data_IF_434632420363
#
_entry.id   IF_434632420363
#
_cell.length_a   1.000
_cell.length_b   1.000
_cell.length_c   1.000
_cell.angle_alpha   90.00
_cell.angle_beta   90.00
_cell.angle_gamma   90.00
#
_symmetry.space_group_name_H-M   'P 1'
#
loop_
_entity.id
_entity.type
_entity.pdbx_description
1 polymer ?
#
# COMPACT_ATOMS: atom_id res chain seq x y z
N UNK A 1 38.90 -1.79 4.77
CA UNK A 1 38.43 -2.66 5.82
C UNK A 1 37.27 -2.93 5.33
N UNK A 2 37.93 -4.19 5.11
CA UNK A 2 35.98 -5.23 4.93
C UNK A 2 35.62 -5.63 6.45
N UNK A 3 33.96 -5.55 6.27
CA UNK A 3 33.53 -5.12 7.68
C UNK A 3 33.06 -6.74 7.90
N UNK A 4 33.39 -7.43 9.16
CA UNK A 4 33.38 -8.45 9.78
C UNK A 4 32.01 -8.73 9.70
N UNK A 5 31.43 -9.87 9.74
CA UNK A 5 30.17 -11.05 9.11
C UNK A 5 29.24 -10.05 10.48
N UNK A 6 29.63 -10.20 11.46
CA UNK A 6 28.97 -9.95 12.56
C UNK A 6 28.71 -8.69 12.86
N UNK A 7 29.72 -7.50 12.72
CA UNK A 7 29.44 -6.09 12.43
C UNK A 7 28.08 -5.87 11.40
N UNK A 8 28.06 -6.43 10.47
CA UNK A 8 26.98 -6.40 9.97
C UNK A 8 25.24 -7.26 10.30
N UNK A 9 25.55 -7.77 10.81
CA UNK A 9 24.76 -8.76 11.39
C UNK A 9 24.08 -7.71 12.57
N UNK A 10 25.03 -6.83 13.68
CA UNK A 10 24.50 -6.20 14.73
C UNK A 10 24.14 -4.63 14.02
N UNK A 11 24.70 -4.28 12.85
CA UNK A 11 24.11 -3.41 12.21
C UNK A 11 22.87 -3.35 11.55
N UNK A 12 22.52 -4.15 11.02
CA UNK A 12 20.77 -4.61 10.35
C UNK A 12 19.88 -4.77 11.72
N UNK A 13 20.66 -5.96 12.39
CA UNK A 13 19.94 -5.93 13.95
C UNK A 13 19.26 -4.65 14.69
N UNK A 14 19.95 -4.15 14.64
CA UNK A 14 19.85 -2.16 15.37
C UNK A 14 18.56 -1.73 14.34
N UNK A 15 19.32 -1.65 12.90
CA UNK A 15 18.38 -1.00 12.26
C UNK A 15 16.47 -1.63 12.41
N UNK A 16 16.48 -2.96 12.39
CA UNK A 16 15.73 -3.58 12.66
C UNK A 16 14.92 -3.49 14.18
N UNK A 17 15.28 -3.35 14.84
CA UNK A 17 15.03 -2.63 16.44
C UNK A 17 14.17 -1.37 16.40
N UNK A 18 15.06 -0.29 15.49
CA UNK A 18 15.05 0.81 15.78
C UNK A 18 13.40 1.48 14.43
N UNK A 19 13.33 0.60 13.55
CA UNK A 19 12.51 0.17 12.51
C UNK A 19 10.52 -0.12 13.50
N UNK A 20 11.26 -1.02 14.26
CA UNK A 20 10.29 -1.55 15.07
C UNK A 20 9.38 -1.31 16.00
N UNK A 21 10.33 -0.35 17.11
CA UNK A 21 10.12 0.67 17.70
C UNK A 21 9.30 2.08 16.89
N UNK A 22 9.88 2.03 16.35
CA UNK A 22 9.46 3.56 15.41
C UNK A 22 7.81 3.13 15.00
N UNK A 23 7.33 1.73 14.76
CA UNK A 23 6.04 1.29 14.60
C UNK A 23 5.29 1.49 15.38
N UNK A 24 6.02 0.59 16.40
CA UNK A 24 5.26 0.89 17.92
C UNK A 24 4.66 2.11 18.34
N UNK A 25 5.66 3.21 18.21
CA UNK A 25 5.08 4.58 18.33
C UNK A 25 4.52 5.02 17.51
N UNK A 26 4.26 4.82 16.21
CA UNK A 26 2.91 5.36 15.13
C UNK A 26 1.74 4.53 16.26
N UNK A 27 1.75 3.46 16.68
CA UNK A 27 0.79 2.39 17.48
C UNK A 27 -0.27 3.28 18.48
N UNK A 28 1.22 3.52 19.26
CA UNK A 28 0.72 3.81 20.66
C UNK A 28 0.22 5.51 20.37
N UNK A 29 0.43 6.44 19.28
CA UNK A 29 0.03 7.41 19.03
C UNK A 29 -1.53 7.24 18.63
N UNK A 30 -1.61 6.27 17.98
CA UNK A 30 -3.17 5.69 17.65
C UNK A 30 -4.30 5.66 18.77
N UNK A 31 -3.79 5.43 19.89
CA UNK A 31 -4.24 4.60 20.79
C UNK A 31 -4.67 6.05 22.22
N UNK A 32 -3.45 6.68 22.60
CA UNK A 32 -3.64 7.74 23.03
C UNK A 32 -4.72 8.95 22.15
N UNK A 33 -4.67 9.24 20.84
CA UNK A 33 -5.91 9.85 20.49
C UNK A 33 -7.03 9.65 20.94
N UNK A 34 -7.32 8.20 20.64
CA UNK A 34 -8.52 7.54 20.93
C UNK A 34 -8.74 7.67 22.51
N UNK A 35 -8.32 7.55 23.36
CA UNK A 35 -8.04 7.57 24.92
C UNK A 35 -8.74 9.55 25.08
N UNK A 36 -7.74 10.05 24.06
CA UNK A 36 -8.49 11.67 24.51
C UNK A 36 -10.19 11.98 24.52
N UNK A 37 -10.37 11.40 23.33
CA UNK A 37 -11.89 11.26 22.59
C UNK A 37 -12.87 10.12 23.68
N UNK A 38 -12.34 9.88 24.51
CA UNK A 38 -13.37 8.84 25.24
C UNK A 38 -13.62 9.68 26.65
N UNK A 39 -12.29 10.29 26.79
CA UNK A 39 -12.69 11.13 28.48
C UNK A 39 -13.65 12.79 28.15
N UNK A 40 -13.48 12.82 27.21
CA UNK A 40 -14.53 13.78 26.95
C UNK A 40 -16.11 14.21 26.65
N UNK A 41 -15.89 12.52 25.99
CA UNK A 41 -18.02 12.28 26.34
C UNK A 41 -18.20 11.78 27.57
N UNK A 42 -17.00 11.86 28.46
CA UNK A 42 -17.69 10.91 30.12
C UNK A 42 -18.63 11.87 31.08
N UNK A 43 -18.85 13.55 30.76
CA UNK A 43 -18.87 14.37 31.27
C UNK A 43 -20.42 15.54 30.77
N UNK A 44 -21.25 14.97 29.90
CA UNK A 44 -22.47 14.96 29.91
C UNK A 44 -23.90 13.83 30.02
N UNK A 45 -23.03 12.45 30.49
CA UNK A 45 -24.21 12.01 30.66
C UNK A 45 -24.77 11.04 31.71
N UNK A 46 -24.82 12.65 32.66
CA UNK A 46 -25.63 12.70 33.92
C UNK A 46 -27.24 12.89 33.47
N UNK A 47 -28.01 12.28 32.37
CA UNK A 47 -29.37 12.15 32.56
C UNK A 47 -29.83 10.70 32.58
N UNK A 48 -30.32 9.86 34.01
CA UNK A 48 -30.67 8.90 34.68
C UNK A 48 -31.98 8.05 33.63
N UNK A 49 -30.98 7.31 33.31
CA UNK A 49 -32.24 5.66 33.28
C UNK A 49 -33.55 5.80 32.48
N UNK A 50 -33.37 5.16 31.00
CA UNK A 50 -34.37 4.52 30.48
C UNK A 50 -33.42 3.70 29.14
N UNK A 51 -33.60 2.11 29.64
CA UNK A 51 -32.81 1.52 28.24
C UNK A 51 -34.39 1.24 27.68
N UNK A 52 -34.03 1.46 26.41
CA UNK A 52 -35.11 1.51 25.32
C UNK A 52 -35.33 2.75 24.36
N UNK A 53 -34.55 3.87 24.28
CA UNK A 53 -35.08 4.88 23.51
C UNK A 53 -34.36 5.44 22.63
N UNK A 54 -34.39 5.35 21.12
CA UNK A 54 -33.83 5.68 19.34
C UNK A 54 -33.26 6.99 20.21
N UNK A 55 -31.60 7.42 19.94
CA UNK A 55 -31.21 8.84 20.24
C UNK A 55 -31.89 9.81 19.73
N UNK A 56 -32.53 10.60 20.81
CA UNK A 56 -33.64 11.81 20.09
C UNK A 56 -32.76 13.19 20.00
N UNK A 57 -32.41 13.18 18.53
CA UNK A 57 -32.09 14.49 18.00
C UNK A 57 -32.58 15.81 18.11
N UNK A 58 -32.20 16.51 19.53
CA UNK A 58 -32.16 17.41 19.67
C UNK A 58 -31.68 18.76 18.71
N UNK A 59 -32.25 19.02 17.92
CA UNK A 59 -31.72 20.47 17.13
C UNK A 59 -32.26 21.84 17.70
N UNK A 60 -30.53 22.80 17.81
CA UNK A 60 -30.98 23.83 18.59
C UNK A 60 -30.91 24.87 17.79
N UNK A 61 -32.23 24.86 17.29
CA UNK A 61 -33.05 25.57 16.17
C UNK A 61 -32.91 26.89 16.20
N UNK A 62 -31.89 27.79 15.95
CA UNK A 62 -31.85 29.14 16.00
C UNK A 62 -33.02 30.34 15.50
N UNK A 63 -33.43 31.01 15.92
CA UNK A 63 -34.58 31.68 15.66
C UNK A 63 -33.31 32.73 14.86
N UNK A 64 -33.59 32.71 13.60
CA UNK A 64 -32.42 33.55 12.65
C UNK A 64 -32.99 35.20 12.59
N UNK A 65 -32.34 35.59 13.73
CA UNK A 65 -32.00 37.09 14.30
C UNK A 65 -32.63 38.15 12.78
N UNK A 66 -32.59 37.79 11.86
CA UNK A 66 -32.80 38.44 10.56
C UNK A 66 -33.35 37.78 9.63
N UNK A 67 -34.40 37.21 9.35
CA UNK A 67 -35.24 36.28 8.45
C UNK A 67 -35.62 37.30 7.32
N UNK A 68 -35.52 39.01 6.72
CA UNK A 68 -35.86 39.83 6.17
C UNK A 68 -34.48 39.79 5.38
N UNK A 69 -33.34 40.00 5.73
CA UNK A 69 -32.81 40.15 4.45
C UNK A 69 -31.93 39.07 4.13
N UNK A 70 -31.84 37.75 4.87
CA UNK A 70 -31.90 36.57 4.20
C UNK A 70 -32.35 35.82 3.19
N UNK A 71 -33.81 36.05 3.53
CA UNK A 71 -34.65 35.68 2.45
C UNK A 71 -34.91 36.55 1.13
N UNK A 72 -33.98 37.70 0.87
CA UNK A 72 -33.86 38.48 -0.32
C UNK A 72 -32.29 38.74 -0.60
N UNK A 73 -31.14 38.61 0.05
CA UNK A 73 -30.05 38.59 -0.18
C UNK A 73 -29.56 37.39 -1.40
N UNK A 74 -30.00 37.21 -2.77
CA UNK A 74 -29.50 36.60 -3.79
C UNK A 74 -28.24 36.68 -4.10
N UNK A 75 -26.90 36.12 -3.76
CA UNK A 75 -25.46 36.49 -4.09
C UNK A 75 -25.70 35.94 -5.60
N UNK A 76 -25.31 36.66 -6.40
CA UNK A 76 -25.02 35.72 -7.71
C UNK A 76 -23.96 34.54 -7.77
N UNK A 77 -24.03 33.62 -8.29
CA UNK A 77 -22.64 32.64 -8.58
C UNK A 77 -21.40 33.27 -9.03
N UNK A 78 -20.51 33.12 -8.52
CA UNK A 78 -18.97 32.85 -8.09
C UNK A 78 -18.85 32.49 -9.93
N UNK A 79 -18.36 33.62 -10.77
CA UNK A 79 -17.81 32.70 -11.73
C UNK A 79 -16.63 32.43 -11.59
N UNK A 80 -16.38 31.28 -12.01
CA UNK A 80 -15.08 30.53 -12.10
C UNK A 80 -14.40 31.12 -13.51
N UNK A 81 -12.87 31.46 -13.18
CA UNK A 81 -12.24 31.94 -14.34
C UNK A 81 -12.09 30.91 -15.35
N UNK A 82 -11.65 31.24 -16.76
CA UNK A 82 -11.88 30.55 -17.50
C UNK A 82 -10.58 30.09 -17.53
N UNK A 83 -10.18 28.34 -17.45
CA UNK A 83 -9.23 27.54 -17.34
C UNK A 83 -8.84 27.21 -18.93
N UNK A 84 -7.51 27.68 -19.20
CA UNK A 84 -7.33 27.25 -20.72
C UNK A 84 -7.73 25.99 -20.66
N UNK A 85 -8.30 25.19 -21.73
CA UNK A 85 -8.35 23.99 -22.44
C UNK A 85 -6.94 23.65 -22.64
N UNK A 86 -6.62 23.02 -21.64
CA UNK A 86 -5.39 21.78 -21.50
C UNK A 86 -5.78 20.60 -22.60
N UNK A 87 -5.60 21.07 -24.09
CA UNK A 87 -5.49 19.59 -25.27
C UNK A 87 -4.26 19.19 -24.89
N UNK A 88 -4.55 18.13 -24.39
CA UNK A 88 -3.30 16.82 -23.85
C UNK A 88 -3.57 16.56 -25.65
N UNK A 89 -2.14 16.70 -26.64
CA UNK A 89 -1.99 16.20 -27.24
C UNK A 89 -1.58 14.45 -27.12
N UNK A 90 -2.63 13.74 -27.64
CA UNK A 90 -2.12 12.10 -27.69
C UNK A 90 -1.16 11.32 -27.82
N UNK A 91 -0.51 11.76 -28.75
CA UNK A 91 0.73 11.83 -29.44
C UNK A 91 2.17 11.97 -28.91
N UNK A 92 1.62 13.36 -27.98
CA UNK A 92 3.04 13.57 -27.34
C UNK A 92 3.48 12.72 -26.10
N UNK A 93 2.02 12.05 -25.83
CA UNK A 93 2.23 11.12 -24.72
C UNK A 93 2.27 9.91 -25.03
N UNK A 94 1.72 9.92 -26.12
CA UNK A 94 1.78 7.97 -26.33
C UNK A 94 3.19 7.84 -26.77
N UNK A 95 3.96 8.49 -27.10
CA UNK A 95 5.27 8.56 -28.02
C UNK A 95 5.03 7.89 -29.55
N UNK A 96 6.16 7.56 -30.33
CA UNK A 96 6.14 7.24 -31.72
C UNK A 96 5.66 5.48 -31.88
N UNK A 97 6.27 4.71 -30.69
CA UNK A 97 6.02 3.64 -30.74
C UNK A 97 4.73 2.69 -30.13
N UNK A 98 3.38 2.69 -30.52
CA UNK A 98 2.32 1.67 -30.10
C UNK A 98 2.59 0.68 -29.31
N UNK A 99 3.84 -0.34 -29.41
CA UNK A 99 4.12 -1.13 -29.23
C UNK A 99 4.80 -1.07 -27.44
N UNK A 100 5.73 -0.18 -27.07
CA UNK A 100 6.32 0.46 -25.95
C UNK A 100 5.13 0.48 -25.05
N UNK A 101 3.78 1.60 -25.30
CA UNK A 101 3.04 2.06 -24.98
C UNK A 101 2.17 0.28 -24.09
N UNK A 102 1.86 -0.52 -24.71
CA UNK A 102 1.05 -1.87 -24.65
C UNK A 102 1.97 -2.96 -23.62
N UNK A 103 3.27 -2.01 -23.79
CA UNK A 103 4.19 -2.94 -22.79
C UNK A 103 4.06 -2.69 -21.48
N UNK A 104 3.82 -1.12 -21.21
CA UNK A 104 3.96 -0.72 -20.07
C UNK A 104 2.28 -0.25 -19.28
N UNK A 105 1.25 -0.45 -20.10
CA UNK A 105 -0.15 0.31 -19.93
C UNK A 105 -0.61 -1.36 -19.57
N UNK A 106 -0.34 -2.49 -19.60
CA UNK A 106 -1.13 -4.12 -19.15
C UNK A 106 0.11 -4.24 -17.78
N UNK A 107 -1.17 -4.82 -17.30
CA UNK A 107 -0.48 -5.55 -15.94
C UNK A 107 0.25 -6.21 -16.54
N UNK A 108 2.01 -6.62 -16.49
CA UNK A 108 2.48 -7.92 -16.76
C UNK A 108 1.63 -8.95 -16.06
N UNK A 109 1.83 -10.17 -17.04
CA UNK A 109 1.07 -11.44 -16.43
C UNK A 109 2.41 -12.15 -15.64
N UNK A 110 2.43 -12.80 -14.68
CA UNK A 110 2.48 -13.26 -13.70
C UNK A 110 4.21 -13.94 -13.97
N UNK A 111 3.97 -14.45 -15.26
CA UNK A 111 5.31 -15.66 -15.87
C UNK A 111 6.11 -14.55 -16.51
N UNK A 112 6.72 -13.10 -16.34
CA UNK A 112 7.33 -12.41 -17.06
C UNK A 112 8.51 -12.82 -17.08
N UNK A 113 9.37 -14.26 -16.43
CA UNK A 113 10.58 -14.44 -16.78
C UNK A 113 10.55 -15.54 -17.25
N UNK A 114 10.88 -15.94 -18.25
CA UNK A 114 10.94 -16.90 -19.33
C UNK A 114 12.30 -18.01 -18.42
N UNK A 115 13.24 -17.27 -17.99
CA UNK A 115 14.36 -17.63 -17.58
C UNK A 115 14.20 -18.65 -16.14
N UNK A 116 13.15 -17.94 -15.38
CA UNK A 116 12.58 -18.83 -14.35
C UNK A 116 11.65 -19.57 -14.61
N UNK A 117 11.22 -19.61 -15.32
CA UNK A 117 9.91 -20.76 -15.99
C UNK A 117 11.18 -22.06 -16.56
N UNK A 118 12.15 -21.56 -17.27
CA UNK A 118 13.16 -22.79 -18.26
C UNK A 118 14.00 -23.60 -17.15
N UNK A 119 14.48 -22.37 -15.87
CA UNK A 119 15.40 -22.60 -14.84
C UNK A 119 14.66 -24.11 -14.15
N UNK A 120 13.66 -24.44 -13.68
CA UNK A 120 13.97 -26.25 -13.21
C UNK A 120 13.73 -27.34 -14.42
N UNK A 121 13.30 -26.99 -15.57
CA UNK A 121 13.21 -27.96 -16.67
C UNK A 121 15.00 -27.90 -17.03
N UNK A 122 15.64 -27.06 -17.06
CA UNK A 122 17.32 -26.93 -16.61
C UNK A 122 18.06 -27.91 -15.68
N UNK A 123 17.33 -27.49 -14.78
CA UNK A 123 18.00 -28.12 -13.28
C UNK A 123 17.91 -29.55 -13.54
N UNK A 124 15.92 -30.07 -13.80
CA UNK A 124 16.11 -31.54 -13.82
C UNK A 124 17.04 -32.38 -14.68
N UNK A 125 17.37 -31.71 -15.97
CA UNK A 125 18.10 -32.20 -17.56
C UNK A 125 19.45 -32.05 -16.80
N UNK A 126 20.29 -31.70 -16.06
CA UNK A 126 21.38 -31.41 -15.64
C UNK A 126 21.77 -32.78 -14.27
N UNK A 127 20.76 -32.35 -13.53
CA UNK A 127 20.83 -34.02 -12.66
C UNK A 127 20.43 -34.91 -13.21
N UNK A 128 19.78 -35.61 -14.40
CA UNK A 128 19.64 -36.39 -15.28
C UNK A 128 20.95 -36.57 -15.88
N UNK A 129 21.45 -35.93 -16.21
CA UNK A 129 23.00 -35.85 -17.03
C UNK A 129 24.53 -36.36 -16.49
N UNK A 130 24.17 -35.67 -14.84
CA UNK A 130 25.08 -35.41 -14.08
C UNK A 130 25.30 -37.50 -13.23
N UNK A 131 23.95 -38.18 -13.56
CA UNK A 131 23.38 -39.17 -13.15
C UNK A 131 24.09 -40.56 -14.05
N UNK A 132 24.09 -40.09 -15.40
CA UNK A 132 24.62 -40.62 -16.34
C UNK A 132 26.15 -40.78 -16.47
N UNK A 133 26.60 -39.74 -16.09
CA UNK A 133 27.57 -39.48 -16.27
C UNK A 133 28.57 -40.37 -15.63
N UNK A 134 28.03 -40.31 -14.07
CA UNK A 134 28.43 -40.75 -12.73
C UNK A 134 28.00 -42.42 -13.37
N UNK A 135 26.97 -43.06 -14.03
CA UNK A 135 26.68 -43.99 -14.59
C UNK A 135 27.68 -44.84 -15.32
N UNK A 136 28.48 -43.79 -16.37
CA UNK A 136 29.63 -44.34 -17.40
C UNK A 136 30.70 -44.44 -16.66
N UNK A 137 31.29 -44.03 -15.92
CA UNK A 137 31.94 -43.38 -14.95
C UNK A 137 32.50 -45.12 -14.59
N UNK A 138 31.59 -45.02 -13.43
CA UNK A 138 31.66 -46.42 -12.71
C UNK A 138 31.90 -48.03 -13.66
N UNK A 139 30.96 -47.78 -15.56
CA UNK A 139 31.08 -48.65 -16.49
C UNK A 139 32.33 -48.63 -16.86
N UNK A 140 33.63 -47.60 -16.59
CA UNK A 140 34.83 -47.74 -17.30
C UNK A 140 35.48 -47.94 -16.41
N UNK A 141 35.15 -47.47 -15.03
CA UNK A 141 36.39 -48.20 -14.01
C UNK A 141 35.93 -49.25 -13.61
N UNK A 142 35.15 -50.24 -14.05
CA UNK A 142 34.60 -51.96 -13.73
C UNK A 142 33.72 -51.98 -12.42
N UNK A 143 33.35 -51.29 -12.19
CA UNK A 143 32.84 -50.93 -11.00
C UNK A 143 31.33 -51.08 -10.94
N UNK A 144 31.05 -52.51 -11.90
CA UNK A 144 29.99 -52.95 -11.93
C UNK A 144 29.36 -54.02 -10.69
N UNK A 145 28.44 -53.91 -10.13
CA UNK A 145 27.99 -55.13 -9.22
C UNK A 145 27.10 -55.87 -9.78
#
# INVERSE_FOLDING_TARGET
>A
MAESAEERRARLKAMRAEAQAAAQQDDDVMEEDQREDRQQSSQDASVSGKEDAEPVLRFRNYLVKDDKSIAHTKVEPAQAPALPEIVADPDAVIGKDPEEVLINVAPKKPNWELRRAIAPQLARLDRQTQEAMIVLMKREQGLEA
#
